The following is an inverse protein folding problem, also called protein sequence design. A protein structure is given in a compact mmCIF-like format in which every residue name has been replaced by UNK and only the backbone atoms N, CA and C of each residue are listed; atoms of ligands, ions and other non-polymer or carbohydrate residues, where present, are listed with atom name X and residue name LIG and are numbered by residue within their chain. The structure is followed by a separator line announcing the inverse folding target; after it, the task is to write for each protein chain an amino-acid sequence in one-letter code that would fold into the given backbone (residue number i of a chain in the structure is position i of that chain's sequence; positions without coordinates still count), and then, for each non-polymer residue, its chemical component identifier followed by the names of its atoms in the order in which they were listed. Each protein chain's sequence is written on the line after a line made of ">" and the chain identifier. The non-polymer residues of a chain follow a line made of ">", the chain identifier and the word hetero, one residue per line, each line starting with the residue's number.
data_IF_951920562615
#
_entry.id   IF_951920562615
#
_cell.length_a   1.000
_cell.length_b   1.000
_cell.length_c   1.000
_cell.angle_alpha   90.00
_cell.angle_beta   90.00
_cell.angle_gamma   90.00
#
_symmetry.space_group_name_H-M   'P 1'
#
loop_
_entity.id
_entity.type
_entity.pdbx_description
1 polymer ?
#
# COMPACT_ATOMS: atom_id res chain seq x y z
N UNK A 1 8.77 13.09 11.57
CA UNK A 1 9.80 12.80 11.92
C UNK A 1 10.73 12.49 11.08
N UNK A 2 10.82 11.57 10.65
CA UNK A 2 11.77 10.46 9.90
C UNK A 2 11.97 10.37 8.62
N UNK A 3 10.26 9.95 8.36
CA UNK A 3 9.99 10.27 6.71
C UNK A 3 9.95 11.84 6.32
N UNK A 4 9.67 12.94 7.01
CA UNK A 4 9.28 14.42 6.44
C UNK A 4 10.99 14.77 7.06
N UNK A 5 11.45 14.23 7.54
CA UNK A 5 13.54 14.89 7.42
C UNK A 5 13.99 14.20 5.89
N UNK A 6 13.11 12.51 5.63
CA UNK A 6 14.19 12.27 4.72
C UNK A 6 13.26 13.02 3.17
N UNK A 7 12.69 13.44 3.21
CA UNK A 7 11.66 14.03 2.20
C UNK A 7 12.20 15.44 2.00
N UNK A 8 12.32 15.81 2.86
CA UNK A 8 13.30 17.99 3.15
C UNK A 8 14.65 17.83 2.78
N UNK A 9 15.24 16.04 2.70
CA UNK A 9 16.92 16.37 2.57
C UNK A 9 17.16 16.00 1.20
N UNK A 10 16.43 14.48 0.90
CA UNK A 10 16.43 14.01 0.13
C UNK A 10 15.64 13.86 -1.40
N UNK A 11 15.93 14.55 -2.22
CA UNK A 11 15.17 14.94 -3.18
C UNK A 11 14.45 14.11 -4.57
N UNK A 12 15.32 12.94 -4.18
CA UNK A 12 15.26 11.60 -5.08
C UNK A 12 14.20 10.54 -4.47
N UNK A 13 14.10 10.54 -2.84
CA UNK A 13 13.37 9.84 -2.11
C UNK A 13 11.92 10.59 -2.36
N UNK A 14 11.89 11.91 -2.52
CA UNK A 14 10.57 12.62 -2.53
C UNK A 14 9.76 12.78 -3.68
N UNK A 15 10.59 12.83 -5.19
CA UNK A 15 10.09 13.20 -6.22
C UNK A 15 10.17 11.67 -7.00
N UNK A 16 10.75 10.79 -7.01
CA UNK A 16 11.03 10.37 -7.96
C UNK A 16 9.64 9.33 -7.94
N UNK A 17 9.89 9.40 -9.28
CA UNK A 17 8.58 8.03 -10.07
C UNK A 17 9.14 6.30 -9.73
N UNK A 18 10.28 6.60 -9.71
CA UNK A 18 11.30 5.32 -10.20
C UNK A 18 11.78 4.30 -9.39
N UNK A 19 12.03 3.62 -8.59
CA UNK A 19 13.29 2.73 -8.18
C UNK A 19 14.24 3.63 -7.50
N UNK A 20 14.64 3.98 -6.59
CA UNK A 20 15.58 4.45 -5.88
C UNK A 20 17.39 3.76 -5.27
N UNK A 21 17.85 3.67 -5.00
CA UNK A 21 18.93 3.13 -4.52
C UNK A 21 18.97 2.28 -2.94
N UNK A 22 19.10 1.30 -2.95
CA UNK A 22 19.12 0.75 -1.38
C UNK A 22 20.10 2.03 -0.26
N UNK A 23 19.28 1.99 0.67
CA UNK A 23 20.12 3.04 2.32
C UNK A 23 20.27 1.91 2.86
N UNK A 24 20.90 1.67 3.61
CA UNK A 24 21.17 0.88 4.41
C UNK A 24 21.23 1.46 5.73
N UNK A 25 21.61 3.03 5.88
CA UNK A 25 21.59 3.91 6.71
C UNK A 25 20.15 4.78 7.45
N UNK A 26 19.25 4.25 6.31
CA UNK A 26 18.27 5.15 6.62
C UNK A 26 16.86 4.08 7.63
N UNK A 27 16.46 5.50 8.46
CA UNK A 27 15.56 5.32 9.30
C UNK A 27 14.37 3.59 8.98
N UNK A 28 14.41 2.84 9.92
CA UNK A 28 13.85 1.92 9.42
C UNK A 28 12.17 2.17 8.40
N UNK A 29 11.74 3.18 8.79
CA UNK A 29 10.62 3.10 8.02
C UNK A 29 10.41 3.98 6.34
N UNK A 30 11.82 4.59 6.07
CA UNK A 30 12.16 5.25 5.19
C UNK A 30 12.99 4.24 4.28
N UNK A 31 13.60 2.97 4.73
CA UNK A 31 14.11 1.85 4.32
C UNK A 31 13.32 1.19 3.81
N UNK A 32 11.63 0.94 4.68
CA UNK A 32 11.29 0.24 4.08
C UNK A 32 10.03 0.63 2.67
N UNK A 33 9.94 1.59 2.89
CA UNK A 33 9.48 2.97 1.86
C UNK A 33 10.36 2.47 0.40
N UNK A 34 11.56 2.77 0.81
CA UNK A 34 12.84 2.28 -0.56
C UNK A 34 12.50 0.94 -1.00
N UNK A 35 12.55 -0.06 -0.35
CA UNK A 35 12.69 -1.72 -0.85
C UNK A 35 11.31 -1.43 -1.29
N UNK A 36 9.87 -1.22 -0.50
CA UNK A 36 9.03 -1.75 -1.67
C UNK A 36 8.28 -1.14 -2.29
N UNK A 37 9.49 0.39 -2.89
CA UNK A 37 9.12 0.82 -4.09
C UNK A 37 10.37 0.36 -5.24
N UNK A 38 11.30 -0.15 -4.69
CA UNK A 38 11.99 -1.25 -5.52
C UNK A 38 11.56 -2.47 -5.95
N UNK A 39 10.71 -3.27 -4.79
CA UNK A 39 9.97 -4.45 -5.74
C UNK A 39 8.87 -3.74 -6.28
N UNK A 40 7.63 -2.93 -5.93
CA UNK A 40 6.89 -2.97 -7.09
C UNK A 40 7.52 -2.29 -8.35
N UNK A 41 8.54 -1.50 -8.35
CA UNK A 41 8.97 -1.20 -9.57
C UNK A 41 8.66 0.40 -9.94
N UNK A 42 8.13 1.22 -8.83
CA UNK A 42 7.78 2.90 -8.23
C UNK A 42 8.95 3.75 -7.23
N UNK A 43 8.58 4.37 -7.19
CA UNK A 43 9.10 5.66 -6.05
C UNK A 43 8.79 5.12 -4.62
N UNK A 44 10.13 5.51 -3.64
CA UNK A 44 9.66 5.48 -2.29
C UNK A 44 8.18 5.95 -1.97
N UNK A 45 7.67 7.65 -2.38
CA UNK A 45 6.46 7.77 -1.63
C UNK A 45 5.10 6.98 -2.22
N UNK A 46 5.13 6.46 -3.25
CA UNK A 46 4.27 5.10 -3.71
C UNK A 46 4.00 3.98 -2.77
N UNK A 47 5.08 4.07 -1.35
CA UNK A 47 4.82 3.28 -0.12
C UNK A 47 4.13 4.23 1.08
N UNK A 48 4.33 5.73 1.06
CA UNK A 48 4.10 6.08 2.14
C UNK A 48 3.02 6.02 3.37
N UNK A 49 1.67 5.93 2.69
CA UNK A 49 0.89 5.80 3.54
C UNK A 49 0.40 4.85 4.56
N UNK A 50 0.87 3.41 3.66
CA UNK A 50 0.65 1.77 3.92
C UNK A 50 1.94 1.87 5.33
N UNK A 51 3.42 2.08 4.78
CA UNK A 51 4.12 2.04 5.55
C UNK A 51 4.36 2.94 6.97
N UNK A 52 3.57 4.40 6.81
CA UNK A 52 2.91 4.98 8.12
C UNK A 52 1.82 4.19 8.84
N UNK A 53 0.87 3.80 8.73
CA UNK A 53 -0.53 2.32 9.33
C UNK A 53 0.62 1.96 9.88
N UNK A 54 1.47 0.98 9.51
CA UNK A 54 2.33 0.11 9.87
C UNK A 54 2.99 0.00 11.11
N UNK A 55 3.92 1.74 10.99
CA UNK A 55 4.55 2.22 11.70
C UNK A 55 3.83 2.61 13.19
N UNK A 56 2.78 2.86 12.37
CA UNK A 56 2.09 3.35 14.15
C UNK A 56 1.59 2.19 14.51
N UNK A 57 0.81 1.21 13.59
CA UNK A 57 0.33 -0.05 14.53
C UNK A 57 1.63 -0.66 15.38
N UNK A 58 2.91 -0.64 14.90
CA UNK A 58 3.70 -1.59 15.46
C UNK A 58 4.11 -0.60 16.67
N UNK A 59 3.79 1.05 16.75
CA UNK A 59 4.28 1.58 17.98
C UNK A 59 3.30 1.08 19.15
N UNK A 60 2.12 0.67 18.93
CA UNK A 60 1.18 0.40 20.04
C UNK A 60 1.76 -0.68 20.67
N UNK A 61 2.23 -0.77 21.98
CA UNK A 61 2.69 -1.67 23.06
C UNK A 61 2.29 -3.14 23.09
N UNK A 62 0.25 -2.91 23.19
CA UNK A 62 -0.26 -3.96 23.58
C UNK A 62 -1.86 -3.65 23.05
N UNK A 63 -2.34 -4.16 21.37
CA UNK A 63 -3.33 -4.37 21.02
C UNK A 63 -3.66 -5.60 21.72
N UNK A 64 -4.90 -5.34 22.84
CA UNK A 64 -5.58 -6.14 23.42
C UNK A 64 -6.82 -6.53 22.47
N UNK A 65 -6.90 -7.38 21.52
CA UNK A 65 -8.30 -8.12 20.44
C UNK A 65 -8.15 -7.31 19.23
N UNK A 66 -8.52 -6.21 18.96
CA UNK A 66 -8.54 -5.85 17.71
C UNK A 66 -7.95 -4.08 17.50
N UNK A 67 -6.89 -4.41 16.66
CA UNK A 67 -6.39 -2.91 16.04
C UNK A 67 -6.20 -2.62 14.83
N UNK A 68 -7.35 -1.69 14.23
CA UNK A 68 -6.75 -1.33 13.00
C UNK A 68 -6.27 0.40 13.32
N UNK A 69 -5.52 0.34 12.03
CA UNK A 69 -4.65 1.68 11.63
C UNK A 69 -5.26 1.88 10.34
N UNK A 70 -5.94 2.97 9.92
CA UNK A 70 -6.32 3.66 8.76
C UNK A 70 -5.63 4.87 8.58
N UNK A 71 -5.39 5.23 7.14
CA UNK A 71 -4.39 6.13 6.80
C UNK A 71 -4.89 6.59 5.36
N UNK A 72 -6.11 7.01 4.95
CA UNK A 72 -6.49 7.21 4.21
C UNK A 72 -6.86 5.48 3.19
N UNK A 73 -6.66 5.29 1.99
CA UNK A 73 -6.81 4.08 0.94
C UNK A 73 -5.99 2.76 1.95
N UNK A 74 -5.00 3.25 3.16
CA UNK A 74 -4.22 2.51 3.37
C UNK A 74 -4.64 1.83 5.06
N UNK A 75 -4.29 0.34 4.98
CA UNK A 75 -5.27 0.01 5.98
C UNK A 75 -4.18 -0.87 6.84
N UNK A 76 -3.61 -1.30 8.12
CA UNK A 76 -3.16 -2.11 8.53
C UNK A 76 -3.70 -2.56 10.00
N UNK A 77 -3.85 -3.98 10.02
CA UNK A 77 -5.04 -4.45 10.72
C UNK A 77 -4.53 -5.82 11.47
N UNK A 78 -4.93 -5.89 12.96
CA UNK A 78 -4.65 -7.14 13.40
C UNK A 78 -6.01 -7.70 14.21
N UNK A 79 -6.82 -8.50 14.20
CA UNK A 79 -7.79 -9.13 14.91
C UNK A 79 -7.85 -10.32 15.47
N UNK A 80 -8.77 -10.95 16.52
CA UNK A 80 -8.82 -12.29 16.51
C UNK A 80 -9.80 -12.92 15.43
N UNK A 81 -10.12 -12.31 14.55
CA UNK A 81 -11.67 -13.10 13.80
C UNK A 81 -11.63 -12.02 12.46
N UNK A 82 -12.10 -12.83 11.44
CA UNK A 82 -12.53 -12.32 10.34
C UNK A 82 -12.69 -10.87 10.63
N UNK A 83 -12.16 -10.28 9.57
CA UNK A 83 -11.96 -8.90 9.58
C UNK A 83 -12.99 -8.18 7.98
N UNK A 84 -14.11 -7.38 8.06
CA UNK A 84 -14.17 -6.91 7.00
C UNK A 84 -13.97 -5.54 6.11
N UNK A 85 -13.27 -5.24 5.31
CA UNK A 85 -13.03 -4.24 4.75
C UNK A 85 -13.79 -4.11 3.60
N UNK A 86 -14.48 -2.85 3.95
CA UNK A 86 -15.49 -2.44 2.89
C UNK A 86 -14.52 -1.80 1.55
N UNK A 87 -15.18 -1.36 0.67
CA UNK A 87 -14.62 -0.76 -0.70
C UNK A 87 -15.63 0.34 -0.93
N UNK A 88 -14.85 1.24 -0.74
CA UNK A 88 -15.29 2.96 -1.17
C UNK A 88 -14.84 2.84 -2.85
N UNK A 89 -16.06 3.00 -3.40
CA UNK A 89 -15.86 3.20 -4.96
C UNK A 89 -16.52 4.82 -5.63
N UNK A 90 -16.49 5.65 -4.70
CA UNK A 90 -17.41 6.77 -5.27
C UNK A 90 -18.08 6.71 -6.06
N UNK A 91 -19.06 5.50 -5.90
CA UNK A 91 -19.65 5.70 -7.04
C UNK A 91 -21.21 4.91 -6.30
N UNK A 92 -22.11 5.11 -6.76
CA UNK A 92 -23.70 4.56 -6.26
C UNK A 92 -23.67 2.92 -5.76
N UNK A 93 -22.37 2.07 -5.96
CA UNK A 93 -22.01 0.99 -5.88
C UNK A 93 -21.13 0.41 -4.53
N UNK A 94 -21.14 0.97 -3.78
CA UNK A 94 -20.75 1.45 -2.87
C UNK A 94 -20.93 0.21 -1.46
N UNK A 95 -21.62 -1.40 -2.40
CA UNK A 95 -22.08 -2.22 -1.26
C UNK A 95 -20.61 -3.68 -1.24
N UNK A 96 -19.79 -3.43 -1.95
CA UNK A 96 -18.36 -4.20 -2.23
C UNK A 96 -17.37 -4.53 -0.84
N UNK A 97 -17.12 -5.10 -0.26
CA UNK A 97 -16.31 -5.66 0.82
C UNK A 97 -15.18 -6.82 0.80
N UNK A 98 -14.40 -6.74 1.66
CA UNK A 98 -13.03 -7.65 0.96
C UNK A 98 -13.62 -8.73 2.82
N UNK A 99 -13.96 -9.47 2.31
CA UNK A 99 -13.50 -10.67 3.87
C UNK A 99 -12.05 -10.82 4.03
N UNK A 100 -11.36 -10.62 5.24
CA UNK A 100 -9.95 -10.80 5.29
C UNK A 100 -10.08 -11.73 6.45
N UNK A 101 -9.24 -13.30 6.01
CA UNK A 101 -9.45 -14.03 7.62
C UNK A 101 -8.63 -14.12 7.97
N UNK A 102 -9.08 -14.37 9.55
CA UNK A 102 -7.83 -13.98 10.85
C UNK A 102 -6.59 -14.53 10.17
N UNK A 103 -6.43 -15.72 9.57
CA UNK A 103 -5.15 -16.53 8.90
C UNK A 103 -4.09 -15.84 8.61
N UNK A 104 -5.09 -14.22 7.81
CA UNK A 104 -3.88 -13.54 6.95
C UNK A 104 -3.43 -12.44 7.96
N UNK A 105 -4.11 -12.36 9.12
CA UNK A 105 -3.69 -10.75 10.29
C UNK A 105 -2.51 -11.72 11.09
N UNK A 106 -1.90 -10.60 11.17
CA UNK A 106 -1.70 -8.91 10.41
C UNK A 106 -1.26 -8.80 9.34
N UNK A 107 -2.14 -7.90 8.55
CA UNK A 107 -2.73 -7.42 7.19
C UNK A 107 -2.17 -6.23 6.94
N UNK A 108 -1.83 -6.11 5.80
CA UNK A 108 -1.68 -4.44 5.25
C UNK A 108 -2.59 -5.10 3.89
N UNK A 109 -3.52 -3.62 3.65
CA UNK A 109 -4.90 -3.45 2.57
C UNK A 109 -4.65 -2.37 2.07
N UNK A 110 -3.65 -2.06 1.08
CA UNK A 110 -3.85 -0.60 0.29
C UNK A 110 -4.78 -1.25 -1.07
N UNK A 111 -5.28 -0.04 -1.37
CA UNK A 111 -5.92 0.93 -2.08
C UNK A 111 -5.41 1.89 -3.21
N UNK A 112 -5.28 1.90 -4.36
CA UNK A 112 -5.12 3.21 -5.33
C UNK A 112 -6.19 3.57 -6.37
N UNK A 113 -6.52 4.63 -6.45
CA UNK A 113 -7.49 5.24 -7.12
C UNK A 113 -6.89 6.36 -8.46
N UNK A 114 -7.35 6.19 -9.50
CA UNK A 114 -7.50 7.23 -10.47
C UNK A 114 -8.55 8.07 -10.62
N UNK A 115 -9.56 8.31 -9.89
CA UNK A 115 -10.99 9.07 -9.66
C UNK A 115 -10.85 9.43 -7.97
N UNK A 116 -10.38 8.53 -6.98
CA UNK A 116 -10.60 9.00 -5.79
C UNK A 116 -9.43 9.57 -5.03
N UNK A 117 -9.45 10.50 -4.29
CA UNK A 117 -8.16 10.93 -3.61
C UNK A 117 -7.51 12.07 -4.08
N UNK A 118 -6.51 12.27 -3.64
CA UNK A 118 -5.50 13.35 -4.01
C UNK A 118 -4.41 12.52 -4.41
N UNK A 119 -3.86 11.34 -4.56
CA UNK A 119 -2.75 10.73 -4.69
C UNK A 119 -2.18 10.69 -6.26
N UNK A 120 -1.37 10.77 -6.58
CA UNK A 120 -0.77 10.67 -8.30
C UNK A 120 -1.02 8.71 -8.58
N UNK A 121 -2.27 8.84 -9.14
CA UNK A 121 -2.41 7.75 -10.24
C UNK A 121 -2.07 8.07 -12.00
N UNK A 122 -1.04 7.23 -12.77
CA UNK A 122 -1.01 7.35 -13.96
C UNK A 122 -2.35 6.52 -14.98
N UNK A 123 -2.45 5.64 -14.02
CA UNK A 123 -3.71 4.50 -14.64
C UNK A 123 -5.15 5.21 -14.84
N UNK A 124 -5.62 4.55 -15.06
CA UNK A 124 -7.22 4.38 -15.09
C UNK A 124 -8.30 3.58 -14.29
N UNK A 125 -7.50 2.71 -13.52
CA UNK A 125 -7.91 1.42 -12.34
C UNK A 125 -9.23 2.48 -11.15
N UNK A 126 -10.21 2.91 -11.43
CA UNK A 126 -11.53 2.78 -10.23
C UNK A 126 -10.84 2.52 -9.11
N UNK A 127 -10.59 1.12 -8.94
CA UNK A 127 -10.08 1.10 -7.72
C UNK A 127 -9.09 -0.25 -7.95
N UNK A 128 -8.02 -0.62 -7.56
CA UNK A 128 -6.76 -1.68 -6.83
C UNK A 128 -6.77 -1.80 -5.86
N UNK A 129 -6.74 -3.06 -5.54
CA UNK A 129 -6.24 -3.24 -3.71
C UNK A 129 -5.42 -4.28 -4.41
N UNK A 130 -4.68 -4.21 -3.20
CA UNK A 130 -3.35 -5.20 -2.34
C UNK A 130 -3.33 -5.46 -1.12
N UNK A 131 -3.64 -6.80 -0.61
CA UNK A 131 -2.89 -7.64 0.19
C UNK A 131 -1.74 -8.02 0.72
N UNK A 132 -1.13 -7.56 1.71
CA UNK A 132 0.55 -8.21 2.04
C UNK A 132 0.68 -7.91 3.61
N UNK A 133 2.16 -8.68 3.81
CA UNK A 133 2.14 -8.81 5.42
C UNK A 133 2.71 -7.09 5.94
N UNK A 134 3.35 -6.09 4.98
CA UNK A 134 3.97 -5.02 5.20
C UNK A 134 3.06 -3.89 4.32
N UNK A 135 2.86 -2.64 5.10
CA UNK A 135 2.59 -1.51 4.60
C UNK A 135 2.66 -0.62 3.65
N UNK A 136 3.79 -0.58 3.51
CA UNK A 136 5.12 -0.30 2.41
C UNK A 136 5.03 -1.28 0.99
N UNK A 137 4.94 -2.27 1.07
CA UNK A 137 4.84 -3.38 0.08
C UNK A 137 3.32 -3.17 -0.71
N UNK A 138 2.53 -3.49 0.47
CA UNK A 138 1.21 -3.06 -0.05
C UNK A 138 0.97 -2.31 -1.14
N UNK A 139 1.02 -0.67 -0.33
CA UNK A 139 0.54 0.47 -1.07
C UNK A 139 1.64 0.75 -2.24
N UNK A 140 3.01 0.39 -2.54
CA UNK A 140 3.76 0.12 -3.63
C UNK A 140 3.10 -0.53 -4.28
N UNK A 141 2.85 -1.78 -4.16
CA UNK A 141 1.59 -2.67 -5.18
C UNK A 141 0.32 -2.01 -5.39
N UNK A 142 -0.32 -1.46 -4.97
CA UNK A 142 -1.66 -1.06 -5.20
C UNK A 142 -1.32 -0.29 -6.22
N UNK A 143 -0.13 1.20 -5.80
CA UNK A 143 -0.23 1.71 -7.13
C UNK A 143 0.63 1.32 -8.30
N UNK A 144 1.21 0.41 -8.33
CA UNK A 144 1.76 -0.14 -9.51
C UNK A 144 1.03 -0.72 -9.98
N UNK A 145 -0.11 -1.61 -9.36
CA UNK A 145 -1.04 -2.42 -10.19
C UNK A 145 -2.25 -1.05 -10.61
N UNK A 146 -2.22 -0.26 -10.15
CA UNK A 146 -3.15 1.29 -10.82
C UNK A 146 -2.39 1.57 -11.64
N UNK A 147 -1.44 1.99 -12.02
CA UNK A 147 -0.62 2.93 -12.84
C UNK A 147 -0.59 1.64 -14.49
N UNK A 148 -0.32 0.50 -14.01
CA UNK A 148 -0.21 -0.61 -15.53
C UNK A 148 -2.08 -0.76 -16.50
N UNK A 149 -2.76 -0.22 -15.36
CA UNK A 149 -3.88 -0.13 -16.22
C UNK A 149 -4.47 0.73 -17.19
N UNK A 150 -4.96 0.84 -18.04
CA UNK A 150 -4.69 2.22 -18.78
C UNK A 150 -6.19 2.00 -19.79
N UNK A 151 -6.26 0.49 -19.56
CA UNK A 151 -8.09 0.42 -20.18
C UNK A 151 -8.61 -1.02 -19.98
N UNK A 152 -9.79 -1.41 -20.27
CA UNK A 152 -10.29 -3.25 -19.74
C UNK A 152 -9.16 -4.10 -20.11
N UNK A 153 -8.70 -3.83 -20.96
CA UNK A 153 -7.40 -5.12 -21.65
C UNK A 153 -6.36 -5.21 -21.08
N UNK A 154 -5.98 -4.54 -20.39
CA UNK A 154 -4.55 -4.63 -19.73
C UNK A 154 -4.81 -5.32 -17.81
N UNK A 155 -6.56 -5.64 -17.65
CA UNK A 155 -6.94 -5.86 -16.05
C UNK A 155 -5.90 -7.53 -16.06
N UNK A 156 -5.82 -8.01 -16.98
CA UNK A 156 -5.01 -9.22 -16.82
C UNK A 156 -3.79 -9.61 -16.92
N UNK A 157 -3.12 -8.48 -17.78
CA UNK A 157 -1.89 -8.28 -17.44
C UNK A 157 -1.14 -7.97 -16.46
N UNK A 158 -1.59 -6.40 -15.74
CA UNK A 158 -1.42 -6.12 -14.79
C UNK A 158 -1.69 -7.09 -13.27
N UNK A 159 -2.83 -7.62 -13.45
CA UNK A 159 -2.71 -8.67 -12.28
C UNK A 159 -1.48 -9.59 -12.15
N UNK A 160 -1.76 -10.45 -13.33
CA UNK A 160 -0.49 -11.58 -13.40
C UNK A 160 1.28 -10.61 -13.35
N UNK A 161 1.29 -9.49 -14.01
CA UNK A 161 2.04 -8.75 -13.39
C UNK A 161 3.34 -8.64 -12.08
N UNK A 162 2.26 -8.73 -11.55
CA UNK A 162 2.35 -8.53 -9.74
C UNK A 162 2.13 -9.99 -9.13
N UNK A 163 1.67 -10.89 -9.92
CA UNK A 163 0.51 -12.01 -8.87
C UNK A 163 1.89 -12.86 -8.48
N UNK A 164 2.92 -13.16 -9.27
CA UNK A 164 3.84 -14.30 -8.97
C UNK A 164 4.94 -13.13 -7.80
N UNK A 165 4.57 -11.80 -7.44
CA UNK A 165 5.32 -11.66 -5.93
C UNK A 165 5.66 -11.90 -4.90
N UNK A 166 6.97 -12.65 -4.08
CA UNK A 166 6.38 -13.41 -2.99
C UNK A 166 5.88 -12.38 -1.92
N UNK A 167 6.16 -11.22 -2.14
CA UNK A 167 5.91 -9.85 -1.35
C UNK A 167 4.22 -9.94 -0.81
N UNK A 168 3.35 -10.36 -1.50
CA UNK A 168 1.69 -9.87 -1.87
C UNK A 168 1.33 -11.54 -1.65
N UNK A 169 0.18 -10.78 -0.58
CA UNK A 169 -1.03 -12.38 -0.59
C UNK A 169 -1.83 -13.00 -1.59
N UNK A 170 -2.18 -11.03 -2.13
CA UNK A 170 -3.53 -11.15 -2.83
C UNK A 170 -3.99 -9.50 -3.35
#
# INVERSE_FOLDING_TARGET
>A
DEVEERVLTDKLFAESLLPVESDDGAAPVVKNMIEAGRAAGTGPMAAVAGAIAEALFRSVKTPYGTLIIENGGDIFASSRSDVICGLYTGSSFDKFALKIRKALLPCAISSSSSEIGHSLSFGRARLAVVIAPSGAVSDAFATALANRIQSERDLENAVNGIADSPYITG
#
